data_IF_286924234034
#
_entry.id   IF_286924234034
#
_cell.length_a   1.000
_cell.length_b   1.000
_cell.length_c   1.000
_cell.angle_alpha   90.00
_cell.angle_beta   90.00
_cell.angle_gamma   90.00
#
_symmetry.space_group_name_H-M   'P 1'
#
loop_
_entity.id
_entity.type
_entity.pdbx_description
1 polymer ?
#
# COMPACT_ATOMS: atom_id res chain seq x y z
N UNK A 1 7.72 -8.01 -25.20
CA UNK A 1 6.11 -7.95 -24.20
C UNK A 1 6.70 -7.20 -22.47
N UNK A 2 7.83 -7.14 -22.13
CA UNK A 2 8.23 -6.40 -20.78
C UNK A 2 8.42 -4.77 -21.44
N UNK A 3 8.61 -4.04 -22.76
CA UNK A 3 8.46 -2.79 -22.78
C UNK A 3 7.51 -2.43 -22.70
N UNK A 4 6.34 -3.03 -22.95
CA UNK A 4 4.72 -2.68 -23.35
C UNK A 4 3.89 -2.12 -21.69
N UNK A 5 4.68 -3.02 -20.86
CA UNK A 5 4.22 -3.25 -19.79
C UNK A 5 4.81 -1.92 -18.75
N UNK A 6 5.55 -1.37 -19.14
CA UNK A 6 6.38 -0.06 -18.30
C UNK A 6 5.76 0.96 -18.63
N UNK A 7 4.78 1.37 -19.70
CA UNK A 7 4.17 2.69 -19.92
C UNK A 7 3.04 2.76 -19.08
N UNK A 8 2.21 1.64 -18.55
CA UNK A 8 1.18 2.25 -17.53
C UNK A 8 1.58 2.81 -16.35
N UNK A 9 2.94 2.41 -15.63
CA UNK A 9 3.41 2.58 -14.88
C UNK A 9 3.93 3.64 -14.89
N UNK A 10 4.63 4.25 -15.78
CA UNK A 10 5.26 5.30 -15.90
C UNK A 10 4.02 6.87 -15.87
N UNK A 11 3.46 6.32 -17.02
CA UNK A 11 2.34 6.91 -16.91
C UNK A 11 1.30 7.37 -15.63
N UNK A 12 1.26 6.37 -14.75
CA UNK A 12 0.67 6.61 -13.49
C UNK A 12 1.79 7.09 -12.46
N UNK A 13 2.49 6.69 -12.70
CA UNK A 13 3.70 7.79 -11.77
C UNK A 13 4.03 9.21 -11.99
N UNK A 14 3.88 9.81 -13.14
CA UNK A 14 4.24 10.99 -13.78
C UNK A 14 2.56 11.53 -12.92
N UNK A 15 1.73 10.99 -13.45
CA UNK A 15 0.36 11.69 -13.16
C UNK A 15 0.46 12.05 -11.56
N UNK A 16 0.72 10.62 -10.86
CA UNK A 16 0.54 10.71 -9.58
C UNK A 16 1.53 12.07 -9.10
N UNK A 17 2.81 12.32 -9.39
CA UNK A 17 3.50 13.44 -9.23
C UNK A 17 2.89 14.29 -9.69
N UNK A 18 2.51 14.34 -10.39
CA UNK A 18 2.07 16.09 -11.53
C UNK A 18 1.35 16.43 -10.11
N UNK A 19 0.51 15.58 -10.01
CA UNK A 19 -1.00 15.86 -9.10
C UNK A 19 -0.78 16.23 -7.55
N UNK A 20 0.45 15.73 -7.19
CA UNK A 20 0.98 16.14 -5.73
C UNK A 20 1.67 17.39 -5.63
N UNK A 21 2.64 17.96 -6.94
CA UNK A 21 3.32 19.32 -7.14
C UNK A 21 1.89 20.19 -7.44
N UNK A 22 1.40 20.42 -8.54
CA UNK A 22 -0.17 20.57 -8.73
C UNK A 22 -0.89 21.44 -7.60
N UNK A 23 -1.14 20.36 -6.10
CA UNK A 23 -1.76 20.61 -5.10
C UNK A 23 -0.65 20.90 -4.21
N UNK A 24 0.59 20.62 -4.18
CA UNK A 24 1.49 21.51 -3.11
C UNK A 24 1.77 23.49 -3.50
N UNK A 25 1.73 23.57 -4.77
CA UNK A 25 2.27 25.00 -5.50
C UNK A 25 0.39 25.60 -5.09
N UNK A 26 -0.54 25.17 -5.26
CA UNK A 26 -1.96 26.07 -5.40
C UNK A 26 -2.40 25.56 -3.97
N UNK A 27 -2.31 24.52 -2.97
CA UNK A 27 -2.98 24.46 -2.50
C UNK A 27 -2.06 24.84 -1.47
N UNK A 28 -1.12 25.51 -0.53
CA UNK A 28 -0.11 25.11 0.35
C UNK A 28 -1.04 25.15 1.83
N UNK A 29 -0.92 23.32 2.14
CA UNK A 29 -1.64 23.80 3.43
C UNK A 29 -0.54 23.15 4.72
N UNK A 30 -0.75 23.99 6.14
CA UNK A 30 0.28 24.03 7.11
C UNK A 30 0.16 22.91 7.46
N UNK A 31 1.32 22.00 7.74
CA UNK A 31 0.83 21.05 8.51
C UNK A 31 1.03 21.12 10.48
N UNK A 32 -0.49 20.60 10.11
CA UNK A 32 -0.59 20.50 11.86
C UNK A 32 0.40 19.06 12.42
N UNK A 33 -0.57 18.34 13.55
CA UNK A 33 0.52 16.92 13.62
C UNK A 33 0.58 16.00 12.75
N UNK A 34 1.72 15.75 12.09
CA UNK A 34 2.48 14.67 11.25
C UNK A 34 2.31 13.09 11.98
N UNK A 35 2.08 12.91 13.24
CA UNK A 35 1.65 11.87 13.85
C UNK A 35 0.58 11.43 14.86
N UNK A 36 0.48 10.75 14.49
CA UNK A 36 -1.18 10.32 15.69
C UNK A 36 -1.22 8.91 16.26
N UNK A 37 -1.03 8.69 17.53
CA UNK A 37 -0.77 7.15 17.90
C UNK A 37 -2.28 7.28 19.22
N UNK A 38 -2.76 6.05 18.72
CA UNK A 38 -4.72 5.58 19.07
C UNK A 38 -4.11 4.03 18.92
N UNK A 39 -5.50 4.10 19.47
CA UNK A 39 -5.55 2.02 20.02
C UNK A 39 -5.55 2.06 18.63
N UNK A 40 -6.05 2.02 17.32
CA UNK A 40 -5.71 1.30 16.03
C UNK A 40 -4.04 1.26 16.03
N UNK A 41 -3.50 2.61 15.85
CA UNK A 41 -2.62 2.65 15.47
C UNK A 41 -1.25 1.90 15.88
N UNK A 42 -1.55 1.60 17.72
CA UNK A 42 -0.69 1.01 18.36
C UNK A 42 -0.96 -0.69 18.28
N UNK A 43 -2.21 -0.91 17.89
CA UNK A 43 -2.48 -2.73 17.09
C UNK A 43 -1.90 -2.92 16.34
N UNK A 44 -1.71 -2.10 15.10
CA UNK A 44 -1.27 -2.29 13.93
C UNK A 44 0.52 -2.00 13.81
N UNK A 45 0.99 -1.70 14.31
CA UNK A 45 2.33 -1.44 14.53
C UNK A 45 2.81 -2.56 15.92
N UNK A 46 1.70 -3.00 16.77
CA UNK A 46 2.33 -4.37 17.44
C UNK A 46 1.96 -5.32 16.62
N UNK A 47 1.20 -5.71 15.37
CA UNK A 47 1.34 -6.61 14.86
C UNK A 47 1.93 -6.67 13.94
N UNK A 48 2.38 -5.04 13.35
CA UNK A 48 3.32 -5.27 12.17
C UNK A 48 4.80 -5.50 12.27
N UNK A 49 5.08 -5.13 14.22
CA UNK A 49 6.36 -5.46 14.83
C UNK A 49 6.54 -6.65 14.90
N UNK A 50 5.91 -7.00 15.50
CA UNK A 50 5.80 -8.98 16.47
C UNK A 50 6.20 -9.60 14.78
N UNK A 51 4.82 -9.88 14.03
CA UNK A 51 4.91 -10.60 12.71
C UNK A 51 6.23 -10.40 12.10
N UNK A 52 5.80 -9.21 11.46
CA UNK A 52 7.23 -8.69 10.24
C UNK A 52 8.81 -8.70 10.98
N UNK A 53 8.85 -8.51 12.53
CA UNK A 53 9.65 -8.93 13.06
C UNK A 53 10.28 -10.34 13.06
N UNK A 54 9.57 -11.25 13.12
CA UNK A 54 10.01 -12.84 13.12
C UNK A 54 10.12 -13.18 11.80
N UNK A 55 9.16 -13.02 10.86
CA UNK A 55 9.51 -13.00 9.54
C UNK A 55 10.95 -12.45 8.68
N UNK A 56 11.58 -11.27 9.27
CA UNK A 56 13.04 -10.69 8.94
C UNK A 56 13.73 -11.68 10.14
N UNK A 57 13.91 -12.20 10.93
CA UNK A 57 14.51 -13.89 11.51
C UNK A 57 14.50 -14.84 10.63
N UNK A 58 12.89 -14.75 10.13
CA UNK A 58 13.26 -16.05 9.66
C UNK A 58 13.81 -16.26 8.31
N UNK A 59 13.95 -14.81 7.10
CA UNK A 59 14.54 -14.25 6.13
C UNK A 59 15.97 -14.70 6.21
N UNK A 60 16.61 -14.54 6.99
CA UNK A 60 18.10 -14.72 7.56
C UNK A 60 18.27 -16.32 7.16
N UNK A 61 17.68 -16.96 7.77
CA UNK A 61 17.92 -18.86 7.62
C UNK A 61 17.71 -18.94 6.20
N UNK A 62 16.30 -18.77 5.68
CA UNK A 62 15.78 -19.26 4.62
C UNK A 62 16.26 -18.71 3.73
N UNK A 63 17.26 -17.31 3.31
CA UNK A 63 17.86 -16.79 2.00
C UNK A 63 18.82 -17.80 1.80
N UNK A 64 19.86 -18.34 3.09
CA UNK A 64 20.38 -19.14 2.71
C UNK A 64 20.43 -20.36 2.21
N UNK A 65 19.37 -20.92 2.83
CA UNK A 65 18.72 -22.34 1.95
C UNK A 65 18.19 -22.06 0.54
N UNK A 66 17.62 -20.60 0.10
CA UNK A 66 17.55 -20.42 -1.21
C UNK A 66 17.83 -20.79 -2.37
N UNK A 67 19.08 -19.80 -1.66
CA UNK A 67 20.19 -19.59 -2.69
C UNK A 67 21.38 -20.90 -3.00
N UNK A 68 21.52 -22.10 -1.74
CA UNK A 68 21.96 -23.23 -1.59
C UNK A 68 20.87 -24.09 -2.74
N UNK A 69 20.05 -24.00 -2.78
CA UNK A 69 19.15 -24.79 -3.63
C UNK A 69 18.65 -24.39 -4.94
N UNK A 70 18.80 -22.59 -5.60
CA UNK A 70 18.69 -22.63 -6.37
C UNK A 70 19.90 -21.37 -6.82
N UNK A 71 20.80 -22.05 -7.23
CA UNK A 71 22.16 -21.80 -7.72
C UNK A 71 21.89 -20.68 -9.35
N UNK A 72 20.70 -20.67 -10.04
CA UNK A 72 20.42 -20.54 -10.85
C UNK A 72 20.24 -19.12 -10.77
N UNK A 73 20.33 -18.33 -9.33
CA UNK A 73 20.05 -16.79 -9.10
C UNK A 73 20.78 -16.18 -8.38
N UNK A 74 20.87 -15.08 -8.69
CA UNK A 74 22.31 -14.51 -8.74
C UNK A 74 22.34 -14.16 -6.90
N UNK A 75 22.88 -14.44 -5.93
CA UNK A 75 22.27 -14.26 -4.66
C UNK A 75 22.62 -12.13 -4.29
N UNK A 76 21.81 -11.88 -3.74
CA UNK A 76 21.09 -10.62 -3.40
C UNK A 76 20.49 -10.32 -2.26
N UNK A 77 20.82 -11.59 -0.98
CA UNK A 77 20.43 -11.15 0.17
C UNK A 77 20.57 -10.40 0.95
N UNK A 78 21.76 -10.18 0.77
CA UNK A 78 21.69 -8.34 1.66
C UNK A 78 20.92 -6.98 0.93
N UNK A 79 20.24 -7.18 -0.42
CA UNK A 79 19.54 -6.42 -0.62
C UNK A 79 17.97 -6.97 -0.65
N UNK A 80 17.92 -8.13 -0.55
CA UNK A 80 16.38 -8.69 0.07
C UNK A 80 16.34 -8.35 1.35
N UNK A 81 16.86 -8.50 2.45
CA UNK A 81 16.97 -8.44 3.72
C UNK A 81 16.43 -6.65 4.28
N UNK A 82 17.25 -6.08 3.47
CA UNK A 82 16.81 -4.39 3.27
C UNK A 82 16.22 -3.83 2.80
N UNK A 83 15.14 -4.13 1.87
CA UNK A 83 13.47 -3.75 1.61
C UNK A 83 12.90 -4.67 2.14
N UNK A 84 13.08 -5.60 2.92
CA UNK A 84 12.13 -6.02 4.18
C UNK A 84 12.09 -5.20 5.41
N UNK A 85 13.07 -4.85 5.59
CA UNK A 85 13.26 -3.66 6.75
C UNK A 85 12.65 -2.15 6.13
N UNK A 86 13.12 -2.32 5.13
CA UNK A 86 12.13 -0.53 4.71
C UNK A 86 10.62 -0.81 4.82
N UNK A 87 10.98 -1.90 4.45
CA UNK A 87 8.97 -2.16 3.96
C UNK A 87 8.67 -2.06 5.47
N UNK A 88 8.74 -2.62 6.53
CA UNK A 88 8.39 -2.52 7.86
C UNK A 88 8.75 -1.37 7.80
N UNK A 89 9.69 -0.25 8.06
CA UNK A 89 9.85 1.44 8.55
C UNK A 89 8.53 1.79 7.86
N UNK A 90 8.52 1.37 6.58
CA UNK A 90 7.70 2.39 6.22
C UNK A 90 6.15 1.79 6.31
N UNK A 91 5.40 1.10 7.03
CA UNK A 91 4.73 0.43 7.39
C UNK A 91 4.39 1.15 8.93
N UNK A 92 5.19 1.17 9.53
CA UNK A 92 5.26 2.45 10.99
C UNK A 92 4.79 3.37 10.71
N UNK A 93 5.55 4.39 9.45
CA UNK A 93 5.28 5.28 9.32
C UNK A 93 3.81 5.60 8.62
N UNK A 94 3.25 4.84 7.49
CA UNK A 94 2.06 4.78 7.46
C UNK A 94 0.80 4.93 8.46
N UNK A 95 0.97 3.93 9.22
CA UNK A 95 0.14 3.28 10.64
C UNK A 95 0.03 4.79 11.47
N UNK A 96 1.50 5.28 11.42
CA UNK A 96 1.49 6.15 12.69
C UNK A 96 1.23 7.49 11.91
N UNK A 97 0.59 7.79 11.01
CA UNK A 97 0.85 9.02 9.92
C UNK A 97 -0.77 9.63 10.64
N UNK A 98 -0.82 10.75 11.00
CA UNK A 98 -1.92 11.76 11.04
C UNK A 98 -2.59 12.35 9.82
N UNK A 99 -1.47 12.90 9.08
CA UNK A 99 -1.35 13.47 7.57
C UNK A 99 -1.62 12.56 6.39
N UNK A 100 -2.39 12.97 5.59
CA UNK A 100 -2.49 11.95 4.54
C UNK A 100 -1.30 12.19 3.19
N UNK A 101 -0.27 13.17 3.47
CA UNK A 101 0.67 13.31 2.53
C UNK A 101 1.90 12.28 3.36
N UNK A 102 1.69 12.29 4.27
CA UNK A 102 3.10 11.53 4.70
C UNK A 102 2.56 10.30 5.01
N UNK A 103 1.22 10.07 5.15
CA UNK A 103 0.66 8.40 4.72
C UNK A 103 0.88 8.27 3.36
N UNK A 104 0.50 8.87 1.96
CA UNK A 104 0.75 8.28 1.16
C UNK A 104 1.91 8.57 0.11
N UNK A 105 3.25 9.16 1.33
CA UNK A 105 4.45 8.83 0.69
C UNK A 105 4.88 7.60 1.24
N UNK A 106 4.42 7.24 2.70
CA UNK A 106 4.96 5.37 3.10
C UNK A 106 4.16 4.50 2.35
N UNK A 107 3.04 4.96 1.98
CA UNK A 107 2.09 4.05 0.81
C UNK A 107 2.83 3.99 -0.33
N UNK A 108 3.45 4.79 -0.62
CA UNK A 108 4.22 4.51 -2.06
C UNK A 108 5.47 3.85 -1.91
N UNK A 109 6.05 3.86 -0.74
CA UNK A 109 7.48 3.18 -0.48
C UNK A 109 6.81 1.87 -0.07
N UNK A 110 6.15 1.44 0.56
CA UNK A 110 5.61 -0.12 0.46
C UNK A 110 4.90 -0.57 -0.96
N UNK A 111 4.90 -0.19 -2.12
CA UNK A 111 4.51 -0.09 -3.08
C UNK A 111 5.52 -0.36 -3.91
N UNK A 112 6.34 0.16 -4.22
CA UNK A 112 7.67 -0.05 -4.75
C UNK A 112 8.65 -1.12 -4.51
N UNK A 113 8.54 -1.11 -2.96
CA UNK A 113 9.63 -2.35 -2.36
C UNK A 113 9.19 -3.90 -2.70
N UNK A 114 7.56 -3.70 -2.65
CA UNK A 114 6.75 -4.96 -3.11
C UNK A 114 6.84 -5.28 -4.24
N UNK A 115 7.09 -4.50 -4.95
CA UNK A 115 7.72 -4.86 -6.63
C UNK A 115 8.59 -5.27 -7.11
N UNK A 116 9.92 -4.48 -5.99
CA UNK A 116 11.65 -5.24 -5.71
C UNK A 116 11.23 -6.32 -5.45
N UNK A 117 10.60 -6.69 -4.28
CA UNK A 117 10.63 -8.20 -3.39
C UNK A 117 10.19 -8.94 -4.50
N UNK A 118 8.98 -9.10 -5.28
CA UNK A 118 8.14 -9.97 -6.18
C UNK A 118 9.04 -10.07 -7.20
N UNK A 119 9.46 -8.99 -7.98
CA UNK A 119 10.60 -9.21 -9.30
C UNK A 119 11.74 -9.76 -8.26
N UNK A 120 12.31 -10.35 -7.60
CA UNK A 120 13.76 -10.64 -6.91
C UNK A 120 13.92 -11.62 -7.88
N UNK A 121 13.64 -12.71 -8.37
CA UNK A 121 14.18 -14.06 -8.71
C UNK A 121 14.51 -13.09 -10.72
N UNK A 122 13.93 -12.05 -11.11
CA UNK A 122 14.03 -11.79 -12.13
C UNK A 122 13.18 -13.05 -13.53
N UNK A 123 12.87 -14.09 -13.13
CA UNK A 123 12.26 -14.80 -14.34
C UNK A 123 11.38 -14.08 -14.90
N UNK A 124 10.83 -14.45 -15.86
CA UNK A 124 9.84 -13.38 -16.80
C UNK A 124 8.80 -13.29 -15.96
N UNK A 125 8.10 -14.55 -15.17
CA UNK A 125 6.73 -14.41 -14.21
C UNK A 125 6.63 -13.76 -13.56
N UNK A 126 8.31 -13.58 -12.35
CA UNK A 126 8.12 -12.74 -11.18
C UNK A 126 7.97 -11.02 -11.83
N UNK A 127 8.81 -10.87 -12.93
CA UNK A 127 8.77 -9.62 -13.65
C UNK A 127 7.55 -9.06 -14.32
N UNK A 128 6.92 -10.25 -14.82
CA UNK A 128 5.19 -10.19 -14.89
C UNK A 128 4.53 -9.99 -13.50
N UNK A 129 4.78 -10.27 -12.70
CA UNK A 129 3.54 -10.43 -11.70
C UNK A 129 4.21 -9.15 -10.82
N UNK A 130 5.15 -8.56 -10.57
CA UNK A 130 5.65 -7.39 -10.12
C UNK A 130 5.16 -6.12 -10.66
N UNK A 131 5.32 -5.68 -11.59
CA UNK A 131 4.79 -5.04 -12.88
C UNK A 131 3.28 -4.96 -12.43
N UNK A 132 2.26 -6.10 -12.44
CA UNK A 132 1.32 -6.66 -12.31
C UNK A 132 0.81 -5.94 -10.84
N UNK A 133 1.47 -6.23 -9.78
CA UNK A 133 0.83 -5.66 -8.59
C UNK A 133 1.56 -4.00 -8.52
N UNK A 134 2.57 -3.54 -9.13
CA UNK A 134 2.59 -2.11 -8.85
C UNK A 134 1.98 -1.26 -10.04
N UNK A 135 1.33 -1.38 -10.99
CA UNK A 135 0.72 -0.93 -11.60
C UNK A 135 -0.91 -0.75 -10.92
N UNK A 136 -1.84 -1.61 -10.04
CA UNK A 136 -2.79 -2.21 -9.68
C UNK A 136 -2.47 -0.84 -8.61
N UNK A 137 -1.49 -1.08 -7.63
CA UNK A 137 -1.33 -0.26 -6.29
C UNK A 137 -1.28 1.22 -6.55
N UNK A 138 -0.52 1.46 -7.99
CA UNK A 138 -0.86 2.58 -9.06
C UNK A 138 -1.90 3.13 -8.77
N UNK A 139 -2.73 2.66 -9.06
CA UNK A 139 -3.83 3.36 -9.67
C UNK A 139 -4.49 3.51 -8.14
N UNK A 140 -4.72 2.62 -7.19
CA UNK A 140 -4.99 3.33 -6.36
C UNK A 140 -4.25 3.86 -5.66
N UNK A 141 -3.29 4.10 -6.00
CA UNK A 141 -1.92 5.78 -5.15
C UNK A 141 -3.00 6.94 -5.73
N UNK A 142 -2.89 6.89 -6.88
CA UNK A 142 -3.59 7.40 -8.23
C UNK A 142 -4.89 8.47 -6.85
N UNK A 143 -5.64 7.66 -6.98
CA UNK A 143 -7.00 7.98 -6.25
C UNK A 143 -6.93 8.53 -4.89
N UNK A 144 -5.15 8.19 -3.99
CA UNK A 144 -4.95 8.41 -2.71
C UNK A 144 -4.97 10.39 -3.48
N UNK A 145 -3.79 10.06 -4.20
CA UNK A 145 -3.46 11.56 -5.00
C UNK A 145 -4.17 12.50 -5.21
N UNK A 146 -5.49 12.00 -5.82
CA UNK A 146 -6.40 12.85 -5.71
C UNK A 146 -7.90 13.11 -5.03
N UNK A 147 -7.69 12.37 -3.81
CA UNK A 147 -8.02 12.76 -2.81
C UNK A 147 -7.30 13.30 -1.72
N UNK A 148 -5.92 13.56 -1.88
CA UNK A 148 -5.09 14.79 -1.24
C UNK A 148 -5.41 16.12 -1.65
N UNK A 149 -5.54 16.09 -3.38
CA UNK A 149 -5.56 17.40 -3.77
C UNK A 149 -6.81 17.76 -3.59
N UNK A 150 -8.16 17.42 -3.90
CA UNK A 150 -9.35 17.67 -3.30
C UNK A 150 -9.59 17.97 -2.09
N UNK A 151 -9.04 17.54 -1.09
CA UNK A 151 -8.90 17.63 0.46
C UNK A 151 -8.65 19.06 0.64
N UNK A 152 -7.11 19.27 -0.09
CA UNK A 152 -6.53 20.62 0.03
C UNK A 152 -7.10 21.52 -0.25
N UNK A 153 -7.50 21.19 -1.45
CA UNK A 153 -8.44 22.45 -2.80
C UNK A 153 -10.18 23.15 -2.07
N UNK A 154 -10.65 21.91 -1.31
CA UNK A 154 -12.06 22.00 -1.30
C UNK A 154 -12.64 22.19 0.18
N UNK A 155 -11.31 21.37 1.00
CA UNK A 155 -11.51 21.49 2.80
C UNK A 155 -10.56 22.28 3.22
N UNK A 156 -9.31 22.66 2.87
CA UNK A 156 -8.47 23.31 2.74
C UNK A 156 -7.74 22.56 4.19
N UNK A 157 -7.96 20.79 4.49
CA UNK A 157 -6.47 20.15 5.49
C UNK A 157 -6.32 19.40 4.86
N UNK A 158 -5.25 18.57 5.23
CA UNK A 158 -4.69 17.05 5.16
C UNK A 158 -4.78 16.71 5.87
N UNK A 159 -5.16 16.63 7.09
CA UNK A 159 -5.36 16.05 8.17
C UNK A 159 -6.47 14.91 7.87
N UNK A 160 -6.20 13.35 8.10
CA UNK A 160 -7.09 12.12 8.11
C UNK A 160 -8.28 12.65 9.01
N UNK A 161 -7.50 12.61 10.61
CA UNK A 161 -9.24 13.19 10.90
C UNK A 161 -10.41 14.19 10.52
N UNK A 162 -9.68 15.25 10.05
CA UNK A 162 -10.98 16.34 9.95
C UNK A 162 -11.55 15.87 8.49
N UNK A 163 -10.73 15.23 7.47
CA UNK A 163 -11.50 14.95 6.31
C UNK A 163 -12.70 13.83 6.77
N UNK A 164 -12.29 12.87 7.88
CA UNK A 164 -13.43 12.19 8.14
C UNK A 164 -14.13 12.72 8.81
N UNK A 165 -14.03 13.74 9.43
CA UNK A 165 -15.10 14.10 10.58
C UNK A 165 -15.75 15.32 9.50
N UNK A 166 -15.69 15.62 8.60
CA UNK A 166 -16.49 16.85 7.82
C UNK A 166 -17.18 15.47 6.57
N UNK A 167 -16.53 14.45 6.56
CA UNK A 167 -17.79 13.51 5.86
C UNK A 167 -17.79 13.96 4.16
N UNK A 168 -16.64 14.71 3.69
CA UNK A 168 -16.26 14.65 2.41
C UNK A 168 -16.44 13.45 1.31
N UNK A 169 -17.88 13.45 0.45
CA UNK A 169 -18.29 12.17 -0.54
C UNK A 169 -17.07 12.18 -1.25
N UNK A 170 -16.30 13.05 -2.05
CA UNK A 170 -15.22 12.66 -3.11
C UNK A 170 -14.15 12.23 -2.29
N UNK A 171 -13.14 13.08 -1.56
CA UNK A 171 -12.33 12.59 -1.33
C UNK A 171 -12.16 10.83 -0.57
N UNK A 172 -13.42 10.78 0.11
CA UNK A 172 -13.66 9.84 1.10
C UNK A 172 -14.04 8.27 0.06
N UNK A 173 -14.07 8.46 -0.44
CA UNK A 173 -14.30 7.38 -2.12
C UNK A 173 -13.07 7.24 -2.71
N UNK A 174 -12.52 8.03 -2.95
CA UNK A 174 -11.02 7.85 -3.47
C UNK A 174 -10.24 7.18 -2.80
N UNK A 175 -10.05 7.30 -1.47
CA UNK A 175 -9.38 7.09 -0.53
C UNK A 175 -10.10 5.73 0.07
N UNK A 176 -10.91 5.48 0.08
CA UNK A 176 -11.57 3.85 0.23
C UNK A 176 -11.30 2.94 -1.43
N UNK A 177 -11.52 3.87 -2.43
CA UNK A 177 -10.84 3.32 -3.95
C UNK A 177 -9.79 2.81 -3.34
N UNK A 178 -8.54 3.53 -2.62
CA UNK A 178 -7.16 3.09 -2.45
C UNK A 178 -6.99 2.43 -1.46
N UNK A 179 -7.65 1.88 -0.39
CA UNK A 179 -7.46 1.26 0.44
C UNK A 179 -7.77 -0.43 -0.14
N UNK A 180 -9.26 -0.24 -0.93
CA UNK A 180 -9.18 -1.51 -1.33
C UNK A 180 -8.45 -2.13 -2.45
N UNK A 181 -8.15 -1.25 -3.46
CA UNK A 181 -7.20 -2.07 -4.26
C UNK A 181 -5.62 -2.56 -3.59
N UNK A 182 -5.31 -1.51 -2.34
CA UNK A 182 -4.28 -2.42 -1.52
C UNK A 182 -4.58 -3.44 -0.43
N UNK A 183 -5.64 -3.91 -0.29
CA UNK A 183 -6.19 -5.12 0.50
C UNK A 183 -6.53 -5.80 -0.41
N UNK A 184 -6.62 -6.15 -2.01
CA UNK A 184 -6.87 -6.40 -2.76
C UNK A 184 -8.17 -7.48 -2.85
N UNK A 185 -9.07 -6.40 -2.87
CA UNK A 185 -10.35 -6.79 -2.76
C UNK A 185 -10.90 -6.91 -4.24
N UNK A 186 -12.18 -7.72 -4.60
CA UNK A 186 -12.28 -7.63 -5.74
C UNK A 186 -12.62 -6.46 -6.11
N UNK A 187 -12.40 -6.28 -7.98
CA UNK A 187 -11.19 -7.24 -8.98
C UNK A 187 -10.48 -6.54 -9.04
N UNK A 188 -9.63 -6.09 -7.61
CA UNK A 188 -8.16 -6.25 -7.64
C UNK A 188 -7.23 -6.78 -6.93
N UNK A 189 -7.62 -7.93 -6.38
CA UNK A 189 -7.41 -9.67 -5.80
C UNK A 189 -5.94 -9.91 -6.89
N UNK A 190 -5.76 -9.88 -8.02
CA UNK A 190 -4.60 -10.45 -8.81
C UNK A 190 -3.57 -10.46 -8.47
N UNK A 191 -3.49 -9.38 -8.08
CA UNK A 191 -2.08 -9.16 -8.23
C UNK A 191 -1.34 -9.75 -6.31
N UNK A 192 -2.08 -10.16 -5.91
CA UNK A 192 -1.69 -10.81 -4.53
C UNK A 192 -1.49 -11.83 -4.72
N UNK A 193 -2.56 -13.10 -5.60
CA UNK A 193 -2.13 -14.17 -5.92
C UNK A 193 -1.01 -14.38 -6.95
N UNK A 194 -0.57 -13.09 -7.71
CA UNK A 194 0.56 -13.09 -8.72
C UNK A 194 2.11 -13.20 -7.48
N UNK A 195 1.44 -12.14 -6.64
CA UNK A 195 2.79 -12.19 -5.50
C UNK A 195 3.48 -13.26 -4.84
N UNK A 196 2.75 -14.20 -4.89
CA UNK A 196 3.55 -15.97 -4.60
C UNK A 196 3.88 -16.25 -5.10
N UNK A 197 4.65 -15.63 -6.53
CA UNK A 197 6.19 -16.12 -7.48
C UNK A 197 6.76 -15.66 -6.09
N UNK A 198 7.41 -14.60 -5.48
CA UNK A 198 8.03 -14.07 -4.46
C UNK A 198 8.78 -15.45 -3.49
N UNK A 199 9.95 -15.30 -2.86
CA UNK A 199 10.26 -15.96 -1.81
C UNK A 199 9.47 -15.85 -0.99
N UNK A 200 8.99 -17.19 0.10
CA UNK A 200 8.48 -17.42 0.77
C UNK A 200 8.27 -15.90 1.68
N UNK A 201 9.48 -15.25 2.32
CA UNK A 201 9.43 -14.32 3.48
C UNK A 201 8.82 -13.24 2.78
N UNK A 202 9.27 -12.78 1.36
CA UNK A 202 7.93 -11.61 0.85
C UNK A 202 6.76 -11.89 0.90
N UNK A 203 6.56 -13.04 0.51
CA UNK A 203 5.24 -13.70 0.69
C UNK A 203 4.46 -13.28 1.69
N UNK A 204 5.02 -14.21 2.97
CA UNK A 204 4.24 -14.06 4.27
C UNK A 204 4.19 -12.21 4.72
N UNK A 205 5.36 -11.72 4.24
CA UNK A 205 5.38 -10.01 5.19
C UNK A 205 3.80 -9.70 4.21
N UNK A 206 4.04 -9.57 2.86
CA UNK A 206 3.09 -8.92 2.08
C UNK A 206 1.54 -9.38 2.61
N UNK A 207 1.13 -10.73 2.44
CA UNK A 207 -0.17 -11.11 2.79
C UNK A 207 -0.54 -11.70 4.58
N UNK A 208 0.32 -11.47 5.30
CA UNK A 208 0.16 -11.74 6.71
C UNK A 208 -0.19 -10.76 7.39
N UNK A 209 1.14 -9.81 7.60
CA UNK A 209 1.39 -8.65 8.57
C UNK A 209 1.29 -7.01 7.78
N UNK A 210 1.13 -6.79 6.67
CA UNK A 210 1.36 -5.10 6.16
C UNK A 210 0.58 -4.99 5.29
N UNK A 211 1.04 -5.10 4.07
CA UNK A 211 0.70 -4.48 2.89
C UNK A 211 -1.03 -4.64 2.60
N UNK A 212 -1.38 -5.42 3.10
CA UNK A 212 -3.10 -5.48 2.61
C UNK A 212 -3.54 -5.06 4.11
N UNK A 213 -2.74 -5.13 5.33
CA UNK A 213 -3.26 -4.45 6.19
C UNK A 213 -3.66 -3.16 6.56
N UNK A 214 -2.64 -2.45 5.89
CA UNK A 214 -2.46 -0.73 5.35
C UNK A 214 -3.59 -0.41 4.95
N UNK A 215 -4.16 -1.14 3.26
CA UNK A 215 -5.34 -0.81 3.35
C UNK A 215 -6.88 -0.82 3.76
N UNK A 216 -6.80 -1.92 4.50
CA UNK A 216 -7.97 -2.47 5.60
C UNK A 216 -7.82 -1.26 6.92
N UNK A 217 -6.74 -0.88 6.86
CA UNK A 217 -6.54 -0.27 8.20
C UNK A 217 -7.19 1.42 7.79
N UNK A 218 -6.97 2.16 6.57
CA UNK A 218 -7.55 2.94 6.09
C UNK A 218 -8.62 2.89 5.85
N UNK A 219 -8.85 2.08 5.79
CA UNK A 219 -11.12 1.16 5.15
C UNK A 219 -10.96 1.64 6.99
N UNK A 220 -10.83 0.92 8.50
CA UNK A 220 -11.34 1.13 9.46
C UNK A 220 -11.29 3.20 9.78
N UNK A 221 -10.34 3.43 9.24
CA UNK A 221 -10.24 5.38 9.66
C UNK A 221 -11.37 5.94 8.75
N UNK A 222 -11.63 5.54 7.89
CA UNK A 222 -12.52 5.71 7.02
C UNK A 222 -14.25 5.56 7.50
N UNK A 223 -14.44 4.55 8.06
CA UNK A 223 -15.53 3.79 7.98
C UNK A 223 -16.32 4.90 9.19
N UNK A 224 -16.15 5.91 10.07
CA UNK A 224 -17.06 6.46 10.92
C UNK A 224 -17.96 7.73 9.55
N UNK A 225 -16.82 8.02 8.57
CA UNK A 225 -17.35 8.96 7.65
C UNK A 225 -18.16 8.55 6.98
N UNK A 226 -17.91 7.40 6.20
CA UNK A 226 -18.74 5.78 5.38
C UNK A 226 -20.11 5.06 6.05
N UNK A 227 -20.09 5.47 7.34
CA UNK A 227 -21.66 4.44 8.06
C UNK A 227 -22.94 5.31 7.64
N UNK A 228 -23.89 4.37 7.08
CA UNK A 228 -25.03 4.65 6.82
C UNK A 228 -25.17 5.77 5.71
N UNK A 229 -24.03 5.53 4.61
CA UNK A 229 -23.80 6.20 3.51
C UNK A 229 -23.95 4.87 2.12
N UNK A 230 -24.28 5.78 0.31
CA UNK A 230 -24.01 4.54 -0.08
C UNK A 230 -22.60 3.96 -0.60
N UNK A 231 -21.57 4.94 -0.03
CA UNK A 231 -20.28 4.40 -0.65
C UNK A 231 -19.72 3.43 0.41
N UNK A 232 -20.10 3.36 1.82
CA UNK A 232 -19.53 2.25 3.30
C UNK A 232 -20.90 1.17 2.40
N UNK A 233 -21.70 1.01 2.20
CA UNK A 233 -22.49 -0.14 1.43
C UNK A 233 -21.92 -0.54 0.25
N UNK A 234 -21.80 -0.15 -0.39
CA UNK A 234 -20.56 -0.48 -1.26
C UNK A 234 -18.83 -1.29 -1.28
N UNK A 235 -18.31 -0.48 -0.22
CA UNK A 235 -17.28 -1.42 0.37
C UNK A 235 -18.03 -2.65 1.00
N UNK A 236 -18.33 -2.12 1.90
CA UNK A 236 -19.56 -3.81 2.68
C UNK A 236 -19.68 -4.67 1.55
N UNK A 237 -20.58 -4.58 0.78
CA UNK A 237 -20.82 -5.55 -0.58
C UNK A 237 -19.10 -6.03 -1.04
N UNK A 238 -18.20 -5.20 -1.67
CA UNK A 238 -16.99 -5.24 -1.80
C UNK A 238 -16.51 -6.41 -0.81
N UNK A 239 -15.86 -6.03 0.09
CA UNK A 239 -15.49 -6.89 1.53
C UNK A 239 -16.36 -8.79 1.25
N UNK A 240 -17.75 -8.25 1.48
CA UNK A 240 -18.37 -9.77 1.39
C UNK A 240 -18.27 -10.12 0.01
N UNK A 241 -18.34 -10.01 -1.05
CA UNK A 241 -17.99 -10.78 -2.44
C UNK A 241 -16.69 -11.65 -1.90
N UNK A 242 -15.87 -10.70 -1.84
CA UNK A 242 -14.62 -10.79 -1.35
C UNK A 242 -14.31 -12.21 -0.58
N UNK A 243 -14.97 -12.10 0.66
CA UNK A 243 -14.85 -13.45 1.50
C UNK A 243 -15.39 -14.63 0.51
N UNK A 244 -16.72 -14.57 0.11
CA UNK A 244 -17.54 -15.36 -0.37
C UNK A 244 -16.75 -15.89 -1.76
N UNK A 245 -15.78 -15.28 -2.37
CA UNK A 245 -15.23 -15.69 -4.07
C UNK A 245 -13.96 -16.49 -3.36
N UNK A 246 -13.18 -15.91 -2.30
CA UNK A 246 -12.08 -16.61 -2.10
C UNK A 246 -12.20 -17.20 -0.74
#
# INVERSE_FOLDING_TARGET
SVVHRKYPVILLSVAQTAVLIWTETNFPVEPASHMKVDGLSMLMTVIAAFVGGLICIYAVGYMKAYHHHHKEYKDRTGFFLSMLFLFLGAMFGLVLSGNLVWMYFFWEITSVVSFLLIGYTRTEEAVHNSFRALWMNLLGGLGFAVAIAVSAASLHTVQLEEVVQTGAAIPIALLALAGLTKSAQLPFSSWLLGAMVAPTPSSALLHSATMVKAGVYLLIRLSPAMAGTMGGTMVSLIGGFTFIAC
#
